data_IF_098121484753
#
_entry.id   IF_098121484753
#
_cell.length_a   1.000
_cell.length_b   1.000
_cell.length_c   1.000
_cell.angle_alpha   90.00
_cell.angle_beta   90.00
_cell.angle_gamma   90.00
#
_symmetry.space_group_name_H-M   'P 1'
#
loop_
_entity.id
_entity.type
_entity.pdbx_description
1 polymer ?
#
# COMPACT_ATOMS: atom_id res chain seq x y z
N UNK A 1 -63.86 -6.20 -9.61
CA UNK A 1 -62.71 -5.09 -9.96
C UNK A 1 -61.12 -5.26 -9.94
N UNK A 2 -60.70 -5.70 -10.75
CA UNK A 2 -59.23 -6.33 -10.52
C UNK A 2 -58.13 -5.46 -10.47
N UNK A 3 -57.47 -4.53 -9.84
CA UNK A 3 -56.69 -3.50 -9.76
C UNK A 3 -54.83 -4.01 -9.99
N UNK A 4 -54.85 -4.86 -11.10
CA UNK A 4 -53.71 -4.60 -11.74
C UNK A 4 -53.15 -3.77 -12.49
N UNK A 5 -51.76 -2.47 -11.79
CA UNK A 5 -51.12 -2.08 -13.02
C UNK A 5 -49.99 -1.17 -12.54
N UNK A 6 -48.97 -1.82 -12.73
CA UNK A 6 -47.63 -0.62 -12.67
C UNK A 6 -46.61 -1.24 -11.35
N UNK A 7 -46.01 -2.26 -11.98
CA UNK A 7 -44.16 -2.80 -11.37
C UNK A 7 -43.32 -1.49 -12.19
N UNK A 8 -43.18 -1.14 -11.78
CA UNK A 8 -41.51 -0.23 -11.95
C UNK A 8 -40.88 0.08 -10.85
N UNK A 9 -39.95 -1.44 -11.75
CA UNK A 9 -38.31 -1.55 -11.56
C UNK A 9 -37.69 -0.37 -12.04
N UNK A 10 -37.07 0.49 -10.90
CA UNK A 10 -36.00 0.97 -11.21
C UNK A 10 -34.63 0.51 -11.47
N UNK A 11 -34.17 0.32 -12.21
CA UNK A 11 -32.54 -0.63 -12.17
C UNK A 11 -31.79 1.07 -12.14
N UNK A 12 -31.06 0.53 -11.04
CA UNK A 12 -30.05 1.60 -10.33
C UNK A 12 -28.79 1.31 -10.80
N UNK A 13 -28.04 1.89 -12.08
CA UNK A 13 -27.55 1.81 -12.69
C UNK A 13 -26.01 2.08 -11.67
N UNK A 14 -25.44 1.10 -10.95
CA UNK A 14 -24.05 1.52 -9.73
C UNK A 14 -22.77 1.88 -11.26
N UNK A 15 -22.80 3.19 -11.33
CA UNK A 15 -21.16 3.57 -12.20
C UNK A 15 -20.70 3.22 -11.04
N UNK A 16 -19.72 2.48 -11.45
CA UNK A 16 -18.25 2.33 -10.10
C UNK A 16 -16.95 3.30 -10.63
N UNK A 17 -17.05 4.56 -10.05
CA UNK A 17 -16.18 5.46 -10.60
C UNK A 17 -14.86 4.90 -9.64
N UNK A 18 -14.26 4.53 -10.67
CA UNK A 18 -12.83 4.03 -10.65
C UNK A 18 -12.14 5.49 -9.74
N UNK A 19 -11.67 5.44 -8.36
CA UNK A 19 -10.65 6.21 -8.09
C UNK A 19 -9.07 5.52 -8.51
N UNK A 20 -8.80 6.46 -9.43
CA UNK A 20 -7.27 6.01 -9.54
C UNK A 20 -6.55 5.34 -8.26
N UNK A 21 -5.71 4.24 -8.63
CA UNK A 21 -4.96 3.54 -7.92
C UNK A 21 -4.21 4.90 -6.85
N UNK A 22 -4.51 4.82 -5.36
CA UNK A 22 -3.87 6.01 -4.51
C UNK A 22 -2.29 5.37 -4.57
N UNK A 23 -2.06 4.67 -4.94
CA UNK A 23 0.03 3.88 -5.18
C UNK A 23 0.26 4.10 -6.44
N UNK A 24 2.02 3.49 -6.91
CA UNK A 24 2.45 3.52 -7.91
C UNK A 24 3.77 2.80 -7.75
N UNK A 25 4.09 2.05 -8.98
CA UNK A 25 5.49 1.55 -8.57
C UNK A 25 6.52 2.39 -8.94
N UNK A 26 7.32 2.96 -8.16
CA UNK A 26 8.46 4.26 -8.65
C UNK A 26 9.96 3.30 -9.16
N UNK A 27 9.97 2.17 -8.77
CA UNK A 27 11.14 1.66 -9.27
C UNK A 27 11.59 0.44 -9.73
N UNK A 28 12.42 -0.08 -9.87
CA UNK A 28 13.10 -1.28 -10.66
C UNK A 28 11.92 -2.45 -10.50
N UNK A 29 11.76 -3.26 -11.43
CA UNK A 29 10.39 -4.80 -11.09
C UNK A 29 11.48 -5.76 -11.70
N UNK A 30 12.57 -5.91 -11.61
CA UNK A 30 13.11 -7.16 -12.13
C UNK A 30 13.81 -8.58 -10.71
N UNK A 31 14.48 -7.60 -9.66
CA UNK A 31 14.23 -8.26 -8.57
C UNK A 31 13.41 -8.45 -7.47
N UNK A 32 12.68 -7.85 -7.72
CA UNK A 32 11.09 -7.91 -6.98
C UNK A 32 10.06 -7.34 -7.23
N UNK A 33 9.37 -8.15 -8.15
CA UNK A 33 8.00 -7.83 -8.68
C UNK A 33 6.73 -7.72 -7.94
N UNK A 34 6.74 -6.74 -7.84
CA UNK A 34 5.28 -6.22 -6.63
C UNK A 34 3.99 -6.70 -7.93
N UNK A 35 3.09 -7.62 -7.45
CA UNK A 35 2.07 -8.47 -8.29
C UNK A 35 0.97 -7.56 -7.91
N UNK A 36 0.60 -6.99 -6.54
CA UNK A 36 -0.60 -6.00 -5.97
C UNK A 36 0.03 -5.32 -5.27
N UNK A 37 -1.07 -4.41 -4.59
CA UNK A 37 -1.12 -3.75 -3.52
C UNK A 37 -2.45 -3.49 -3.44
N UNK A 38 -3.24 -3.62 -1.87
CA UNK A 38 -4.38 -3.54 -1.48
C UNK A 38 -4.58 -2.51 -0.54
N UNK A 39 -5.43 -1.24 -0.48
CA UNK A 39 -5.38 -0.43 0.90
C UNK A 39 -6.92 -0.54 0.80
N UNK A 40 -7.49 -0.71 2.29
CA UNK A 40 -9.08 -0.65 2.75
C UNK A 40 -8.69 -0.50 4.36
N UNK A 41 -9.81 0.97 3.94
CA UNK A 41 -10.51 1.30 3.17
C UNK A 41 -9.70 2.14 1.89
N UNK A 42 -10.56 2.06 0.90
CA UNK A 42 -9.98 2.87 -0.19
C UNK A 42 -11.53 3.56 -0.53
N UNK A 43 -10.92 5.07 -0.57
CA UNK A 43 -9.87 6.13 0.16
C UNK A 43 -9.73 5.57 1.98
N UNK A 44 -8.67 5.91 2.24
CA UNK A 44 -8.09 5.66 3.79
C UNK A 44 -9.40 6.76 4.52
N UNK A 45 -9.98 6.52 5.39
CA UNK A 45 -10.48 7.15 6.46
C UNK A 45 -10.03 7.42 7.92
N UNK A 46 -9.93 8.63 8.27
CA UNK A 46 -9.60 8.77 9.74
C UNK A 46 -10.23 8.15 10.70
N UNK A 47 -9.51 8.25 11.89
CA UNK A 47 -9.97 7.23 13.27
C UNK A 47 -10.41 5.57 12.36
N UNK A 48 -10.16 5.38 11.55
CA UNK A 48 -10.71 4.04 10.70
C UNK A 48 -9.50 3.16 10.78
N UNK A 49 -9.28 1.93 10.86
CA UNK A 49 -8.17 1.35 10.61
C UNK A 49 -7.94 0.78 8.78
N UNK A 50 -6.94 1.16 8.47
CA UNK A 50 -6.58 0.93 7.30
C UNK A 50 -5.35 -0.10 7.13
N UNK A 51 -5.63 -1.13 6.50
CA UNK A 51 -5.04 -2.53 5.88
C UNK A 51 -4.45 -2.28 4.13
N UNK A 52 -2.94 -2.00 4.86
CA UNK A 52 -2.33 -1.98 3.62
C UNK A 52 -1.42 -3.70 3.38
N UNK A 53 -1.94 -4.37 2.04
CA UNK A 53 -1.39 -5.66 2.20
C UNK A 53 -0.95 -5.21 0.87
N UNK A 54 0.35 -6.03 0.35
CA UNK A 54 1.35 -6.07 -0.53
C UNK A 54 2.34 -7.26 -1.26
N UNK A 55 2.03 -7.63 -2.24
CA UNK A 55 2.61 -9.31 -2.83
C UNK A 55 3.38 -8.81 -3.97
N UNK A 56 4.01 -9.64 -4.02
CA UNK A 56 5.24 -9.65 -5.09
C UNK A 56 6.03 -11.14 -4.91
N UNK A 57 6.27 -11.18 -5.88
CA UNK A 57 8.04 -12.38 -6.78
C UNK A 57 9.19 -11.80 -6.29
N UNK A 58 9.40 -12.56 -5.07
CA UNK A 58 11.01 -12.28 -5.17
C UNK A 58 12.23 -13.41 -6.16
N UNK A 59 12.71 -12.55 -6.64
CA UNK A 59 13.58 -13.28 -8.02
C UNK A 59 14.97 -13.90 -7.55
N UNK A 60 15.60 -13.43 -6.16
CA UNK A 60 16.90 -13.78 -5.67
C UNK A 60 16.77 -13.71 -4.20
N UNK A 61 17.80 -14.38 -3.65
CA UNK A 61 17.48 -14.74 -2.00
C UNK A 61 18.53 -13.32 -1.27
N UNK A 62 17.60 -12.55 -0.59
CA UNK A 62 18.27 -11.69 0.35
C UNK A 62 18.85 -12.13 1.62
N UNK A 63 20.01 -11.69 1.52
CA UNK A 63 20.99 -11.86 2.97
C UNK A 63 20.76 -10.65 4.32
N UNK A 64 20.60 -9.87 3.80
CA UNK A 64 20.27 -8.28 4.20
C UNK A 64 19.95 -7.25 3.36
N UNK A 65 19.28 -6.27 3.69
CA UNK A 65 18.62 -5.31 3.13
C UNK A 65 18.26 -4.11 4.36
N UNK A 66 17.78 -2.80 3.02
CA UNK A 66 17.02 -1.60 3.74
C UNK A 66 15.72 -1.18 3.04
N UNK A 67 14.74 -1.24 4.29
CA UNK A 67 13.57 -0.43 4.09
C UNK A 67 13.68 1.06 4.07
N UNK A 68 13.42 1.96 3.36
CA UNK A 68 13.64 3.22 3.39
C UNK A 68 11.95 4.18 3.10
N UNK A 69 11.57 4.17 4.26
CA UNK A 69 10.42 5.04 4.23
C UNK A 69 10.08 6.61 4.88
N UNK A 70 9.56 7.20 3.64
CA UNK A 70 9.14 8.75 3.65
C UNK A 70 8.10 8.91 3.85
N UNK A 71 7.45 9.49 4.66
CA UNK A 71 5.80 10.18 4.70
C UNK A 71 6.19 11.64 5.01
N UNK A 72 5.22 12.50 4.03
CA UNK A 72 5.40 13.48 4.07
C UNK A 72 3.61 14.36 4.10
N UNK A 73 3.22 15.35 4.65
CA UNK A 73 2.00 15.93 4.73
C UNK A 73 2.57 17.31 4.19
N UNK A 74 1.99 17.68 2.83
CA UNK A 74 2.29 18.85 1.98
C UNK A 74 3.78 18.53 1.94
N UNK A 75 4.39 19.49 2.11
CA UNK A 75 5.77 19.60 2.45
C UNK A 75 6.86 19.15 3.66
N UNK A 76 5.79 19.36 4.81
CA UNK A 76 6.20 18.62 5.74
C UNK A 76 6.84 17.32 6.34
N UNK A 77 8.01 16.51 6.72
CA UNK A 77 8.21 15.48 6.38
C UNK A 77 7.42 15.39 7.92
N UNK A 78 6.57 13.80 7.78
CA UNK A 78 6.49 13.52 8.98
C UNK A 78 6.94 11.89 9.26
N UNK A 79 7.75 11.55 8.50
CA UNK A 79 8.48 9.85 8.82
C UNK A 79 9.66 10.16 7.85
N UNK A 80 10.82 10.00 8.02
CA UNK A 80 11.87 9.82 7.78
C UNK A 80 12.94 8.92 8.22
N UNK A 81 12.54 7.13 7.77
CA UNK A 81 13.01 6.29 8.62
C UNK A 81 13.85 5.17 7.77
N UNK A 82 15.49 4.44 8.00
CA UNK A 82 15.57 3.55 7.78
C UNK A 82 15.45 2.66 8.81
N UNK A 83 14.90 0.86 8.23
CA UNK A 83 14.88 -0.15 8.77
C UNK A 83 15.95 -1.14 8.28
N UNK A 84 16.47 -2.07 8.98
CA UNK A 84 16.78 -2.99 8.01
C UNK A 84 15.93 -3.92 8.41
N UNK A 85 15.82 -4.91 6.94
CA UNK A 85 14.65 -5.82 6.13
C UNK A 85 14.20 -6.68 7.08
N UNK A 86 15.71 -7.73 7.90
CA UNK A 86 15.95 -8.96 8.33
C UNK A 86 15.45 -8.57 9.87
N UNK A 87 15.27 -7.44 10.92
CA UNK A 87 15.25 -6.74 11.89
C UNK A 87 13.81 -6.04 12.07
N UNK A 88 13.19 -6.09 10.24
CA UNK A 88 11.52 -5.40 10.80
C UNK A 88 10.48 -5.60 11.57
N UNK A 89 10.14 -5.07 12.68
CA UNK A 89 9.23 -5.56 13.47
C UNK A 89 7.55 -6.05 12.95
N UNK A 90 7.85 -7.19 13.33
CA UNK A 90 6.49 -8.20 12.87
C UNK A 90 6.53 -8.58 11.65
N UNK A 91 7.54 -8.97 11.00
CA UNK A 91 7.25 -9.08 9.22
C UNK A 91 8.17 -11.02 9.71
N UNK A 92 7.35 -11.56 9.13
CA UNK A 92 7.16 -13.13 9.52
C UNK A 92 8.47 -13.83 8.72
N UNK A 93 9.32 -12.75 7.85
CA UNK A 93 10.53 -12.69 7.10
C UNK A 93 11.65 -12.94 7.57
N UNK A 94 12.57 -14.01 7.95
CA UNK A 94 13.64 -14.47 8.69
C UNK A 94 15.09 -14.26 6.96
N UNK A 95 16.16 -13.22 7.81
CA UNK A 95 16.97 -13.66 6.64
C UNK A 95 17.78 -15.07 7.08
N UNK A 96 18.50 -15.79 5.76
CA UNK A 96 18.22 -15.20 4.51
C UNK A 96 16.40 -15.52 4.01
N UNK A 97 16.22 -14.13 3.70
CA UNK A 97 14.72 -14.34 2.72
C UNK A 97 14.88 -15.34 1.46
N UNK A 98 14.55 -16.44 1.05
CA UNK A 98 14.55 -16.79 -0.07
C UNK A 98 13.68 -16.16 -0.93
N UNK A 99 14.15 -16.52 -2.44
CA UNK A 99 13.37 -16.13 -3.91
C UNK A 99 12.00 -16.64 -3.71
N UNK A 100 10.98 -16.71 -3.72
CA UNK A 100 9.57 -16.92 -4.24
C UNK A 100 8.69 -16.11 -4.13
N UNK A 101 6.93 -15.92 -3.50
CA UNK A 101 5.86 -15.88 -3.94
C UNK A 101 6.01 -14.87 -1.87
N UNK A 102 6.09 -13.46 -2.06
CA UNK A 102 5.69 -12.89 -1.10
C UNK A 102 4.52 -11.83 -0.81
N UNK A 103 3.51 -12.04 0.69
CA UNK A 103 2.67 -10.92 0.94
C UNK A 103 3.00 -10.66 2.40
N UNK A 104 2.85 -9.18 2.22
CA UNK A 104 2.99 -8.67 3.73
C UNK A 104 1.42 -7.77 3.30
N UNK A 105 0.74 -7.92 5.14
CA UNK A 105 -0.09 -6.96 5.67
C UNK A 105 0.38 -6.25 6.70
N UNK A 106 0.17 -4.98 6.80
CA UNK A 106 0.25 -3.97 7.72
C UNK A 106 -0.99 -3.15 8.15
N UNK A 107 -1.14 -2.82 9.70
CA UNK A 107 -2.39 -2.11 9.86
C UNK A 107 -2.24 -0.94 10.39
N UNK A 108 -2.55 -0.26 10.42
CA UNK A 108 -2.42 1.23 10.87
C UNK A 108 -3.63 2.27 10.76
N UNK A 109 -3.57 3.15 11.44
CA UNK A 109 -5.16 4.08 12.43
C UNK A 109 -4.13 5.87 11.45
N UNK A 110 -5.25 6.05 10.78
CA UNK A 110 -4.48 7.99 10.64
C UNK A 110 -5.48 8.74 12.08
N UNK A 111 -5.37 9.30 12.86
CA UNK A 111 -5.58 9.88 13.55
C UNK A 111 -6.90 10.67 13.27
N UNK A 112 -7.96 10.99 14.38
CA UNK A 112 -9.36 11.83 13.68
C UNK A 112 -8.36 12.62 13.55
N UNK A 113 -7.62 13.63 14.63
CA UNK A 113 -7.23 14.68 14.40
C UNK A 113 -5.77 14.82 13.47
N UNK A 114 -5.75 14.50 12.59
CA UNK A 114 -5.15 14.51 11.62
C UNK A 114 -5.24 15.77 10.66
N UNK A 115 -4.80 17.07 10.01
CA UNK A 115 -5.33 17.78 9.32
C UNK A 115 -5.64 17.23 8.18
N UNK A 116 -6.67 17.90 7.01
CA UNK A 116 -6.97 17.90 6.10
C UNK A 116 -5.94 17.95 4.95
N UNK A 117 -5.96 17.22 3.67
CA UNK A 117 -4.80 17.74 3.10
C UNK A 117 -4.06 16.38 2.32
N UNK A 118 -2.87 16.43 1.44
CA UNK A 118 -2.09 15.81 0.78
C UNK A 118 -1.20 15.07 1.59
N UNK A 119 -1.24 13.93 1.67
CA UNK A 119 -0.36 12.90 2.09
C UNK A 119 0.77 12.05 1.29
N UNK A 120 1.79 11.95 1.21
CA UNK A 120 2.75 11.08 -0.13
C UNK A 120 3.48 9.99 0.99
N UNK A 121 3.55 9.08 0.50
CA UNK A 121 4.26 7.79 1.08
C UNK A 121 5.23 7.50 -0.11
N UNK A 122 6.76 7.46 0.34
CA UNK A 122 7.54 6.63 -0.51
C UNK A 122 8.00 5.77 0.41
N UNK A 123 8.32 4.46 0.06
CA UNK A 123 8.92 3.12 0.34
C UNK A 123 10.06 2.88 -0.55
N UNK A 124 11.26 2.83 -0.46
CA UNK A 124 12.14 1.92 -1.28
C UNK A 124 12.83 0.78 -0.57
N UNK A 125 12.90 -0.36 -0.98
CA UNK A 125 13.48 -1.87 -0.59
C UNK A 125 14.84 -2.21 -1.49
N UNK A 126 16.07 -2.07 -0.53
CA UNK A 126 17.12 -2.26 -1.41
C UNK A 126 17.86 -3.58 -0.78
N UNK A 127 18.16 -4.79 -1.91
CA UNK A 127 19.29 -5.78 -1.38
C UNK A 127 20.81 -5.92 -0.72
N UNK A 128 21.43 -6.44 -0.19
CA UNK A 128 22.49 -6.57 0.48
C UNK A 128 23.56 -6.26 -0.36
N UNK A 129 23.65 -5.72 -2.06
CA UNK A 129 24.40 -4.68 -2.47
C UNK A 129 23.84 -3.25 -2.46
N UNK A 130 23.18 -2.90 -1.58
CA UNK A 130 22.10 -1.91 -1.80
C UNK A 130 21.93 -1.03 -3.42
N UNK A 131 21.54 -2.48 -3.96
CA UNK A 131 20.54 -2.13 -5.05
C UNK A 131 19.12 -2.32 -4.57
N UNK A 132 18.55 -1.10 -5.42
CA UNK A 132 16.97 -0.73 -5.12
C UNK A 132 16.31 -2.45 -6.14
N UNK A 133 15.38 -3.03 -5.55
CA UNK A 133 14.31 -4.19 -5.94
C UNK A 133 13.06 -3.89 -5.99
N UNK A 134 12.42 -2.43 -5.33
CA UNK A 134 11.22 -2.30 -4.79
C UNK A 134 11.09 -1.39 -4.37
N UNK A 135 9.94 -0.58 -5.44
CA UNK A 135 9.72 1.06 -4.50
C UNK A 135 7.98 1.43 -5.07
N UNK A 136 8.03 1.63 -3.89
CA UNK A 136 5.91 1.88 -3.86
C UNK A 136 6.06 3.38 -3.40
N UNK A 137 5.28 3.96 -4.06
CA UNK A 137 4.39 5.22 -3.71
C UNK A 137 3.63 5.82 -3.72
N UNK A 138 2.69 6.07 -3.02
CA UNK A 138 1.46 6.26 -2.44
C UNK A 138 1.30 7.70 -2.26
N UNK A 139 -0.28 8.44 -3.19
CA UNK A 139 -0.44 9.90 -2.73
C UNK A 139 -2.18 9.65 -2.44
N UNK A 140 -2.24 10.34 -1.44
CA UNK A 140 -3.84 10.43 -0.99
C UNK A 140 -4.45 11.91 -0.21
N UNK A 141 -5.28 11.99 -0.40
CA UNK A 141 -6.21 12.82 -0.04
C UNK A 141 -7.05 12.79 0.90
N UNK A 142 -6.61 13.45 2.27
CA UNK A 142 -7.64 13.00 3.69
C UNK A 142 -8.92 14.64 3.64
#
# INVERSE_FOLDING_TARGET
MKFYLYLSILLILLTSTSFGDIWSNCGPNEKFKITSVSIVPDPPVKGKLITISGSGVLGENLTSGQVAILVKFGLITLINEKKDICTLPGSPYKCPIKEGEYSHTINFTIPEAAPNGKYTGHVSVTDQESSEIACIDVTLTL
#
